data_IF_603046814790
#
_entry.id   IF_603046814790
#
_cell.length_a   1.000
_cell.length_b   1.000
_cell.length_c   1.000
_cell.angle_alpha   90.00
_cell.angle_beta   90.00
_cell.angle_gamma   90.00
#
_symmetry.space_group_name_H-M   'P 1'
#
loop_
_entity.id
_entity.type
_entity.pdbx_description
1 polymer ?
#
# COMPACT_ATOMS: atom_id res chain seq x y z
N UNK A 1 23.53 15.51 4.63
CA UNK A 1 23.64 14.13 4.47
C UNK A 1 24.96 13.24 5.13
N UNK A 2 24.79 12.78 6.62
CA UNK A 2 25.29 11.96 6.99
C UNK A 2 25.66 10.45 6.59
N UNK A 3 26.56 10.25 5.54
CA UNK A 3 26.94 9.03 5.62
C UNK A 3 27.81 8.27 6.57
N UNK A 4 27.03 7.58 7.55
CA UNK A 4 27.49 6.69 8.40
C UNK A 4 28.40 5.37 7.58
N UNK A 5 29.65 6.22 7.24
CA UNK A 5 31.05 4.75 6.90
C UNK A 5 32.05 5.10 8.25
N UNK A 6 31.30 3.82 8.89
CA UNK A 6 32.60 3.17 10.07
C UNK A 6 31.88 1.96 10.84
N UNK A 7 32.58 0.58 10.30
CA UNK A 7 32.60 -0.35 11.03
C UNK A 7 30.99 -1.32 10.73
N UNK A 8 30.70 -2.82 10.85
CA UNK A 8 30.12 -3.17 10.60
C UNK A 8 29.24 -3.91 11.59
N UNK A 9 29.85 -4.14 13.04
CA UNK A 9 29.59 -4.00 13.82
C UNK A 9 28.93 -2.89 14.45
N UNK A 10 29.45 -1.67 14.57
CA UNK A 10 28.95 -0.53 15.02
C UNK A 10 27.80 -0.20 14.55
N UNK A 11 27.31 -0.80 13.31
CA UNK A 11 26.59 -0.37 12.34
C UNK A 11 25.15 -1.07 12.55
N UNK A 12 25.16 -2.32 13.08
CA UNK A 12 24.38 -3.58 13.45
C UNK A 12 23.88 -2.84 14.85
N UNK A 13 24.23 -2.56 15.74
CA UNK A 13 24.20 -2.25 16.90
C UNK A 13 23.23 -0.75 16.71
N UNK A 14 23.43 -0.05 16.46
CA UNK A 14 22.89 1.02 15.50
C UNK A 14 21.59 0.78 15.06
N UNK A 15 21.77 0.02 14.13
CA UNK A 15 20.09 -0.57 12.89
C UNK A 15 19.69 -1.01 14.36
N UNK A 16 19.62 -1.38 15.30
CA UNK A 16 18.67 -2.33 16.68
C UNK A 16 18.43 -1.04 17.21
N UNK A 17 19.30 -0.48 17.55
CA UNK A 17 18.64 0.98 18.49
C UNK A 17 17.84 2.09 18.00
N UNK A 18 17.65 2.00 16.52
CA UNK A 18 16.81 2.85 15.68
C UNK A 18 15.26 2.25 15.40
N UNK A 19 15.49 0.89 15.30
CA UNK A 19 14.26 0.20 15.18
C UNK A 19 13.80 -0.03 16.23
N UNK A 20 14.36 -0.25 17.70
CA UNK A 20 13.43 -0.52 19.08
C UNK A 20 13.33 0.89 19.49
N UNK A 21 13.17 1.58 18.98
CA UNK A 21 13.01 3.45 19.60
C UNK A 21 11.46 3.78 19.83
N UNK A 22 11.33 4.31 21.30
CA UNK A 22 10.16 4.35 21.78
C UNK A 22 9.84 5.49 20.77
N UNK A 23 8.49 5.46 19.90
CA UNK A 23 7.72 6.56 19.78
C UNK A 23 7.43 7.91 20.19
N UNK A 24 8.56 8.82 20.00
CA UNK A 24 8.22 10.06 20.57
C UNK A 24 8.22 11.44 20.01
N UNK A 25 7.96 11.16 18.48
CA UNK A 25 7.66 12.39 17.32
C UNK A 25 6.80 11.90 16.68
N UNK A 26 5.52 12.35 16.51
CA UNK A 26 4.51 11.87 15.70
C UNK A 26 4.41 12.66 14.69
N UNK A 27 3.71 12.41 13.16
CA UNK A 27 3.34 13.05 11.87
C UNK A 27 2.13 14.06 12.54
N UNK A 28 1.41 13.64 13.09
CA UNK A 28 0.43 14.86 13.28
C UNK A 28 1.00 16.08 13.99
N UNK A 29 1.79 15.60 15.37
CA UNK A 29 2.96 16.79 16.09
C UNK A 29 3.47 17.96 14.41
N UNK A 30 4.20 17.18 13.86
CA UNK A 30 4.81 18.00 12.58
C UNK A 30 3.88 18.82 11.87
N UNK A 31 2.40 18.17 11.89
CA UNK A 31 1.75 18.84 11.04
C UNK A 31 1.05 20.25 11.78
N UNK A 32 0.75 19.56 12.65
CA UNK A 32 0.17 20.78 13.97
C UNK A 32 0.81 22.38 13.86
N UNK A 33 2.43 22.02 13.75
CA UNK A 33 3.53 23.21 13.91
C UNK A 33 3.86 23.73 13.06
N UNK A 34 3.69 23.03 11.66
CA UNK A 34 3.80 23.72 10.54
C UNK A 34 2.78 23.82 9.07
N UNK A 35 1.24 23.07 9.88
CA UNK A 35 1.05 23.19 8.10
C UNK A 35 0.14 24.47 7.57
N UNK A 36 0.08 25.30 8.60
CA UNK A 36 -0.33 26.32 8.32
C UNK A 36 0.58 27.80 7.99
N UNK A 37 1.68 27.01 8.34
CA UNK A 37 2.96 28.21 7.98
C UNK A 37 3.44 27.67 6.27
N UNK A 38 3.41 26.59 6.28
CA UNK A 38 3.20 25.70 4.98
C UNK A 38 2.80 26.11 3.95
N UNK A 39 1.28 26.19 4.17
CA UNK A 39 0.72 26.95 3.26
C UNK A 39 0.62 28.48 2.98
N UNK A 40 0.91 29.33 4.14
CA UNK A 40 1.14 30.74 3.71
C UNK A 40 2.63 30.78 3.29
N UNK A 41 3.46 29.96 3.20
CA UNK A 41 5.08 30.19 2.58
C UNK A 41 4.72 29.72 1.04
N UNK A 42 4.03 29.03 0.96
CA UNK A 42 3.90 28.57 -0.82
C UNK A 42 2.57 28.46 -0.97
N UNK A 43 1.66 29.64 -1.60
CA UNK A 43 0.49 30.39 -1.55
C UNK A 43 0.14 30.00 -3.15
N UNK A 44 1.14 29.78 -3.95
CA UNK A 44 1.06 29.24 -5.21
C UNK A 44 0.90 27.87 -5.74
N UNK A 45 1.50 27.25 -4.38
CA UNK A 45 1.37 25.45 -5.02
C UNK A 45 -0.31 24.76 -4.82
N UNK A 46 -0.02 24.35 -6.44
CA UNK A 46 -1.80 23.87 -6.35
C UNK A 46 -1.62 22.49 -5.44
N UNK A 47 -2.00 22.30 -4.30
CA UNK A 47 -2.24 21.48 -3.58
C UNK A 47 -3.62 20.84 -3.56
N UNK A 48 -4.01 19.96 -4.27
CA UNK A 48 -5.14 19.22 -4.34
C UNK A 48 -5.91 19.37 -3.19
N UNK A 49 -7.32 19.26 -3.27
CA UNK A 49 -8.69 19.68 -2.52
C UNK A 49 -8.64 18.43 -1.46
N UNK A 50 -8.29 17.33 -2.30
CA UNK A 50 -8.48 16.19 -1.29
C UNK A 50 -6.98 16.10 -0.16
N UNK A 51 -5.93 16.44 -0.29
CA UNK A 51 -5.04 16.84 0.54
C UNK A 51 -5.43 17.41 1.99
N UNK A 52 -5.93 18.82 1.45
CA UNK A 52 -6.23 19.38 2.73
C UNK A 52 -7.56 19.02 3.36
N UNK A 53 -8.41 18.52 2.73
CA UNK A 53 -9.67 17.62 3.97
C UNK A 53 -8.89 16.34 4.39
N UNK A 54 -7.54 15.90 3.99
CA UNK A 54 -7.36 14.63 4.65
C UNK A 54 -6.35 15.49 5.55
N UNK A 55 -5.33 16.45 5.82
CA UNK A 55 -5.13 16.93 6.84
C UNK A 55 -5.32 17.50 8.13
N UNK A 56 -6.33 18.12 7.68
CA UNK A 56 -7.99 18.46 8.49
C UNK A 56 -8.34 17.58 9.05
N UNK A 57 -8.38 16.62 8.47
CA UNK A 57 -9.21 15.53 9.44
C UNK A 57 -7.86 14.81 9.85
N UNK A 58 -6.63 14.62 9.87
CA UNK A 58 -5.54 13.88 10.83
C UNK A 58 -5.53 14.68 11.78
N UNK A 59 -5.51 15.98 11.40
CA UNK A 59 -5.09 17.23 12.59
C UNK A 59 -6.32 17.08 14.35
N UNK A 60 -7.57 16.47 13.71
CA UNK A 60 -8.64 16.63 14.30
C UNK A 60 -8.96 15.29 15.13
N UNK A 61 -8.08 13.80 14.21
CA UNK A 61 -8.35 12.64 14.47
C UNK A 61 -8.33 12.56 15.98
N UNK A 62 -9.13 11.68 16.21
CA UNK A 62 -9.30 11.36 17.75
C UNK A 62 -9.64 12.41 18.67
N UNK A 63 -9.71 13.38 18.42
CA UNK A 63 -10.89 14.57 19.59
C UNK A 63 -12.11 14.70 18.98
N UNK A 64 -12.46 15.59 20.25
CA UNK A 64 -14.08 16.00 20.06
C UNK A 64 -14.52 16.22 18.56
N UNK A 65 -13.50 17.33 17.81
CA UNK A 65 -13.64 17.91 16.67
C UNK A 65 -14.15 17.14 15.80
N UNK A 66 -14.31 15.88 15.68
CA UNK A 66 -14.66 14.75 14.40
C UNK A 66 -16.34 14.65 15.28
N UNK A 67 -16.63 14.62 16.00
CA UNK A 67 -17.85 14.29 17.15
C UNK A 67 -17.07 12.95 17.81
N UNK A 68 -18.58 11.84 18.27
CA UNK A 68 -18.04 11.02 18.86
C UNK A 68 -19.39 10.00 18.99
N UNK A 69 -19.06 8.42 19.26
CA UNK A 69 -20.24 7.64 19.33
C UNK A 69 -19.71 7.75 20.78
N UNK A 70 -21.23 7.09 21.51
CA UNK A 70 -21.57 6.78 22.56
C UNK A 70 -22.70 5.13 22.91
N UNK A 71 -21.83 4.49 23.72
CA UNK A 71 -21.87 3.16 23.88
C UNK A 71 -22.47 3.10 25.57
N UNK A 72 -23.38 2.14 25.85
CA UNK A 72 -24.43 2.18 26.95
C UNK A 72 -24.48 0.84 27.19
N UNK A 73 -23.70 0.22 28.55
CA UNK A 73 -23.73 -0.90 29.35
C UNK A 73 -25.65 -1.15 29.84
N UNK A 74 -26.17 -1.78 29.03
CA UNK A 74 -27.53 -2.46 29.37
C UNK A 74 -27.79 -2.69 30.81
N UNK A 75 -26.20 -3.55 31.76
CA UNK A 75 -26.11 -3.84 33.20
C UNK A 75 -26.60 -2.79 34.12
N UNK A 76 -25.00 -2.43 34.19
CA UNK A 76 -24.69 -1.57 34.81
C UNK A 76 -24.85 -0.24 34.44
N UNK A 77 -25.84 0.23 33.48
CA UNK A 77 -25.48 2.05 33.11
C UNK A 77 -24.73 2.74 32.39
N UNK A 78 -22.93 2.13 32.64
CA UNK A 78 -22.38 2.68 32.67
C UNK A 78 -21.93 2.87 30.74
N UNK A 79 -21.30 4.28 30.37
CA UNK A 79 -21.53 4.87 29.35
C UNK A 79 -19.93 5.14 28.77
N UNK A 80 -19.45 4.92 27.60
CA UNK A 80 -18.06 4.55 27.10
C UNK A 80 -18.39 5.63 25.61
N UNK A 81 -17.58 6.73 25.40
CA UNK A 81 -17.19 7.69 24.71
C UNK A 81 -16.01 7.28 23.38
N UNK A 82 -16.54 6.76 22.75
CA UNK A 82 -15.28 6.81 21.86
C UNK A 82 -15.60 8.39 20.61
N UNK A 83 -14.47 9.20 20.56
CA UNK A 83 -14.05 9.71 18.98
C UNK A 83 -14.09 9.13 18.16
N UNK A 84 -14.49 9.59 16.83
CA UNK A 84 -14.22 9.65 15.74
C UNK A 84 -13.09 9.82 14.85
N UNK A 85 -13.07 8.71 14.22
CA UNK A 85 -11.73 8.71 13.44
C UNK A 85 -11.43 9.46 12.20
N UNK A 86 -10.06 10.05 11.83
CA UNK A 86 -9.59 10.87 10.28
C UNK A 86 -10.35 9.36 9.47
N UNK A 87 -9.91 8.45 9.25
CA UNK A 87 -9.69 7.24 7.97
C UNK A 87 -8.80 7.57 7.23
N UNK A 88 -8.13 8.83 7.08
CA UNK A 88 -6.62 9.16 6.46
C UNK A 88 -5.65 8.06 6.40
N UNK A 89 -5.30 7.22 5.34
CA UNK A 89 -3.70 6.25 5.44
C UNK A 89 -3.06 7.14 5.90
N UNK A 90 -2.56 8.56 6.18
CA UNK A 90 -1.66 8.87 6.17
C UNK A 90 -1.23 9.47 8.22
N UNK A 91 -2.35 9.49 8.79
CA UNK A 91 -2.78 9.62 10.26
C UNK A 91 -1.76 8.04 10.68
N UNK A 92 -1.18 7.85 11.43
CA UNK A 92 -0.70 6.42 12.10
C UNK A 92 -1.44 5.70 12.93
N UNK A 93 -2.32 6.11 13.54
CA UNK A 93 -3.34 5.29 14.31
C UNK A 93 -4.37 4.41 13.09
N UNK A 94 -5.18 5.58 11.63
CA UNK A 94 -5.71 4.90 11.46
C UNK A 94 -5.16 3.67 10.03
N UNK A 95 -4.24 4.25 9.72
CA UNK A 95 -3.33 3.83 8.45
C UNK A 95 -2.79 2.06 9.00
N UNK A 96 -2.38 2.53 10.66
CA UNK A 96 -2.38 1.29 10.92
C UNK A 96 -3.42 0.09 10.68
N UNK A 97 -4.52 0.42 11.61
CA UNK A 97 -5.56 -0.44 11.53
C UNK A 97 -6.48 -0.14 10.43
N UNK A 98 -6.32 0.63 8.59
CA UNK A 98 -6.78 -0.04 7.54
C UNK A 98 -5.41 -0.57 6.77
N UNK A 99 -4.34 -0.68 7.72
CA UNK A 99 -3.27 -1.70 7.07
C UNK A 99 -3.64 -3.49 7.77
N UNK A 100 -4.08 -3.28 9.13
CA UNK A 100 -4.23 -4.67 9.00
C UNK A 100 -5.27 -5.21 8.45
N UNK A 101 -6.61 -4.76 8.30
CA UNK A 101 -7.59 -4.89 8.21
C UNK A 101 -7.76 -5.47 6.40
N UNK A 102 -7.25 -4.48 6.01
CA UNK A 102 -7.18 -4.76 4.39
C UNK A 102 -5.87 -6.26 4.48
N UNK A 103 -5.01 -6.08 4.95
CA UNK A 103 -4.15 -7.54 4.85
C UNK A 103 -5.40 -8.81 5.04
N UNK A 104 -6.04 -8.86 5.92
CA UNK A 104 -6.22 -9.92 6.46
C UNK A 104 -7.67 -9.94 5.83
N UNK A 105 -8.46 -8.71 4.76
CA UNK A 105 -9.39 -9.07 3.80
C UNK A 105 -8.76 -9.93 2.29
N UNK A 106 -7.42 -8.96 2.05
CA UNK A 106 -6.50 -9.86 1.14
C UNK A 106 -6.40 -11.22 1.21
N UNK A 107 -6.08 -11.73 2.78
CA UNK A 107 -5.42 -13.03 2.76
C UNK A 107 -6.77 -13.96 2.78
N UNK A 108 -7.69 -13.46 3.12
CA UNK A 108 -9.02 -14.78 3.09
C UNK A 108 -9.76 -14.92 1.43
N UNK A 109 -8.82 -13.99 0.60
CA UNK A 109 -9.26 -14.14 -0.45
C UNK A 109 -8.20 -14.87 -1.27
N UNK A 110 -6.74 -14.85 -0.78
CA UNK A 110 -5.88 -15.57 -1.64
C UNK A 110 -5.89 -17.53 -1.71
N UNK A 111 -5.91 -17.88 -2.77
CA UNK A 111 -5.53 -19.12 -3.56
C UNK A 111 -4.56 -19.90 -2.14
N UNK A 112 -4.68 -21.46 -2.09
CA UNK A 112 -3.61 -22.32 -1.10
C UNK A 112 -2.57 -22.52 -2.08
N UNK A 113 -1.88 -21.77 -2.45
CA UNK A 113 -1.44 -22.13 -3.55
C UNK A 113 0.24 -21.36 -3.53
N UNK A 114 1.42 -21.59 -3.89
CA UNK A 114 2.53 -20.71 -3.78
C UNK A 114 2.11 -19.41 -4.65
N UNK A 115 2.85 -18.41 -4.37
CA UNK A 115 2.39 -16.95 -4.91
C UNK A 115 4.05 -15.94 -5.08
N UNK A 116 3.92 -15.47 -5.86
CA UNK A 116 5.20 -14.51 -5.98
C UNK A 116 4.97 -13.00 -6.08
N UNK A 117 6.12 -12.24 -5.41
CA UNK A 117 6.02 -10.96 -5.47
C UNK A 117 6.63 -10.73 -7.12
N UNK A 118 5.63 -10.00 -7.46
CA UNK A 118 6.04 -9.28 -8.75
C UNK A 118 6.19 -7.68 -8.20
N UNK A 119 7.22 -6.89 -9.21
CA UNK A 119 7.10 -5.62 -8.67
C UNK A 119 7.71 -4.96 -10.34
N UNK A 120 6.53 -3.94 -10.66
CA UNK A 120 6.62 -3.47 -11.64
C UNK A 120 7.41 -1.49 -11.05
N UNK A 121 8.09 -1.67 -11.59
CA UNK A 121 8.75 0.23 -11.60
C UNK A 121 9.09 1.01 -12.56
N UNK A 122 8.78 2.01 -12.89
CA UNK A 122 9.18 2.69 -14.27
C UNK A 122 10.47 3.99 -14.08
N UNK A 123 11.02 4.37 -15.19
CA UNK A 123 11.90 5.30 -14.68
C UNK A 123 11.96 6.69 -14.05
N UNK A 124 12.55 7.25 -13.70
CA UNK A 124 12.23 8.50 -12.78
C UNK A 124 12.35 9.62 -14.16
N UNK A 125 12.44 9.84 -15.35
CA UNK A 125 11.96 10.59 -16.32
C UNK A 125 10.89 10.17 -16.89
N UNK A 126 9.37 9.95 -16.59
CA UNK A 126 7.93 9.19 -16.74
C UNK A 126 7.45 9.52 -15.36
N UNK A 127 8.50 9.74 -14.06
CA UNK A 127 7.72 10.00 -12.85
C UNK A 127 6.98 11.39 -12.85
N UNK A 128 7.24 12.71 -13.58
CA UNK A 128 6.54 13.86 -13.84
C UNK A 128 5.29 13.40 -14.47
N UNK A 129 5.12 12.56 -15.46
CA UNK A 129 3.64 12.40 -16.02
C UNK A 129 2.72 12.04 -15.44
N UNK A 130 2.92 11.13 -13.93
CA UNK A 130 2.01 10.28 -13.16
C UNK A 130 1.68 11.47 -11.86
N UNK A 131 2.97 12.83 -11.44
CA UNK A 131 3.03 13.71 -10.94
C UNK A 131 1.69 14.63 -11.15
N UNK A 132 1.91 14.71 -12.99
CA UNK A 132 1.10 16.10 -13.91
C UNK A 132 -0.33 15.78 -13.74
N UNK A 133 -0.76 14.42 -14.05
CA UNK A 133 -1.86 13.66 -14.15
C UNK A 133 -2.10 12.11 -13.09
N UNK A 134 -2.72 12.16 -12.04
CA UNK A 134 -2.65 10.80 -11.14
C UNK A 134 -3.78 9.89 -11.68
N UNK A 135 -4.67 10.51 -13.09
CA UNK A 135 -5.07 9.75 -13.59
C UNK A 135 -4.82 8.17 -14.79
N UNK A 136 -3.04 9.04 -14.67
CA UNK A 136 -2.18 8.05 -15.36
C UNK A 136 -1.93 6.65 -14.87
N UNK A 137 -2.19 6.81 -13.49
CA UNK A 137 -1.73 5.55 -12.08
C UNK A 137 -2.81 4.61 -13.02
N UNK A 138 -4.07 4.63 -13.14
CA UNK A 138 -4.73 3.46 -14.08
C UNK A 138 -3.83 2.89 -15.38
N UNK A 139 -3.01 3.89 -16.02
CA UNK A 139 -1.99 2.94 -16.99
C UNK A 139 -0.84 1.87 -16.95
N UNK A 140 -0.58 2.73 -15.29
CA UNK A 140 0.28 1.56 -14.53
C UNK A 140 -0.29 0.30 -14.06
N UNK A 141 -1.25 0.25 -13.49
CA UNK A 141 -2.45 -1.27 -13.78
C UNK A 141 -2.26 -2.12 -14.66
N UNK A 142 -2.78 -1.03 -16.09
CA UNK A 142 -3.02 -1.80 -17.00
C UNK A 142 -1.82 -2.52 -17.72
N UNK A 143 -0.84 -1.84 -17.99
CA UNK A 143 0.28 -1.99 -18.23
C UNK A 143 0.76 -3.50 -17.43
N UNK A 144 0.79 -3.46 -16.36
CA UNK A 144 1.15 -4.25 -15.54
C UNK A 144 0.39 -5.78 -15.75
N UNK A 145 -1.08 -5.64 -16.05
CA UNK A 145 -1.98 -6.26 -15.95
C UNK A 145 -1.75 -7.13 -17.40
N UNK A 146 -1.95 -5.98 -18.51
CA UNK A 146 -1.41 -6.64 -19.77
C UNK A 146 -0.34 -7.58 -20.16
N UNK A 147 0.49 -6.99 -19.63
CA UNK A 147 2.18 -7.96 -19.30
C UNK A 147 1.94 -9.00 -19.02
N UNK A 148 1.48 -9.70 -17.75
CA UNK A 148 0.91 -10.64 -17.28
C UNK A 148 0.47 -11.52 -18.19
N UNK A 149 -0.87 -10.98 -18.54
CA UNK A 149 -1.78 -11.50 -19.41
C UNK A 149 -1.12 -11.90 -20.66
N UNK A 150 -0.83 -11.24 -21.49
CA UNK A 150 -0.06 -11.56 -22.50
C UNK A 150 1.44 -12.52 -22.98
N UNK A 151 1.83 -12.80 -21.12
CA UNK A 151 2.65 -13.82 -21.25
C UNK A 151 2.32 -15.34 -21.22
N UNK A 152 1.21 -15.20 -20.70
CA UNK A 152 0.55 -16.48 -20.01
C UNK A 152 -0.65 -16.87 -21.25
N UNK A 153 -0.52 -16.07 -22.18
CA UNK A 153 -1.65 -15.89 -23.32
C UNK A 153 -0.50 -17.07 -24.41
N UNK A 154 0.21 -16.32 -24.69
CA UNK A 154 1.54 -16.74 -25.09
C UNK A 154 2.11 -18.09 -25.02
N UNK A 155 2.80 -18.23 -23.50
CA UNK A 155 3.14 -19.59 -23.30
C UNK A 155 2.84 -20.32 -22.85
N UNK A 156 1.16 -20.52 -22.91
CA UNK A 156 0.47 -21.42 -22.29
C UNK A 156 -0.90 -21.64 -22.94
N UNK A 157 -0.22 -21.21 -23.92
CA UNK A 157 -1.98 -20.97 -25.18
C UNK A 157 -2.72 -22.24 -25.16
N UNK A 158 -1.96 -23.80 -25.46
CA UNK A 158 -2.96 -24.60 -25.64
C UNK A 158 -3.95 -24.98 -24.23
N UNK A 159 -3.25 -24.47 -23.13
CA UNK A 159 -3.93 -24.92 -21.80
C UNK A 159 -4.76 -23.96 -21.31
N UNK A 160 -4.64 -22.58 -22.08
CA UNK A 160 -5.63 -21.34 -21.72
C UNK A 160 -5.57 -21.05 -20.07
N UNK A 161 -4.15 -20.85 -20.05
CA UNK A 161 -4.27 -20.32 -18.28
C UNK A 161 -4.83 -19.43 -17.86
N UNK A 162 -5.59 -18.93 -17.23
CA UNK A 162 -6.15 -17.87 -16.52
C UNK A 162 -4.98 -17.67 -15.06
N UNK A 163 -4.02 -16.83 -15.40
CA UNK A 163 -3.45 -16.18 -14.01
C UNK A 163 -4.59 -15.64 -12.75
N UNK A 164 -3.65 -15.60 -11.48
CA UNK A 164 -4.76 -14.77 -10.39
C UNK A 164 -3.11 -13.76 -10.42
N UNK A 165 -4.03 -12.55 -9.82
CA UNK A 165 -2.80 -11.76 -9.24
C UNK A 165 -3.72 -10.26 -8.91
N UNK A 166 -3.19 -9.89 -7.79
CA UNK A 166 -3.46 -8.33 -7.08
C UNK A 166 -2.67 -7.41 -7.29
N UNK A 167 -3.21 -6.61 -7.58
CA UNK A 167 -2.23 -5.44 -8.39
C UNK A 167 -2.46 -4.32 -6.92
N UNK A 168 -0.98 -3.41 -6.59
CA UNK A 168 -1.34 -2.10 -5.32
C UNK A 168 -0.24 -1.60 -5.94
N UNK A 169 -0.74 -0.24 -5.94
CA UNK A 169 -0.18 0.80 -6.38
C UNK A 169 0.53 1.65 -5.04
N UNK A 170 1.98 1.75 -5.32
CA UNK A 170 2.88 2.77 -3.89
C UNK A 170 3.15 3.51 -4.98
N UNK A 171 3.03 4.75 -4.53
CA UNK A 171 3.51 6.13 -5.24
C UNK A 171 5.01 6.55 -4.32
N UNK A 172 5.68 5.68 -3.28
CA UNK A 172 6.40 6.24 -2.64
C UNK A 172 7.75 5.35 -2.33
N UNK A 173 8.88 5.73 -2.17
CA UNK A 173 9.95 4.43 -2.49
C UNK A 173 10.50 5.00 -0.51
N UNK A 174 11.76 4.20 -0.37
CA UNK A 174 12.25 4.05 1.22
C UNK A 174 12.40 5.54 1.86
N UNK A 175 12.98 6.43 0.93
CA UNK A 175 13.27 8.19 1.51
C UNK A 175 12.30 8.92 0.66
N UNK A 176 10.84 8.49 0.77
CA UNK A 176 10.04 9.19 0.89
C UNK A 176 9.95 9.76 -1.00
N UNK A 177 10.62 9.85 -1.63
CA UNK A 177 10.83 10.52 -2.95
C UNK A 177 9.44 9.87 -3.79
N UNK A 178 8.71 10.83 -4.46
CA UNK A 178 7.25 10.49 -5.26
C UNK A 178 8.31 9.37 -6.04
N UNK A 179 7.93 7.67 -6.52
CA UNK A 179 8.11 6.86 -7.13
C UNK A 179 7.02 5.86 -7.26
N UNK A 180 6.32 6.32 -8.21
CA UNK A 180 4.88 5.18 -8.92
C UNK A 180 5.47 3.62 -9.01
N UNK A 181 4.99 2.98 -8.52
CA UNK A 181 5.32 1.57 -8.44
C UNK A 181 3.99 0.07 -8.72
N UNK A 182 3.63 -0.65 -9.21
CA UNK A 182 3.02 -1.44 -9.00
C UNK A 182 3.75 -2.78 -8.05
N UNK A 183 3.13 -3.01 -6.80
CA UNK A 183 3.73 -4.55 -5.85
C UNK A 183 2.09 -5.08 -6.98
N UNK A 184 2.51 -6.36 -6.96
CA UNK A 184 2.02 -7.81 -7.50
C UNK A 184 2.29 -8.80 -6.75
N UNK A 185 0.81 -9.60 -6.49
CA UNK A 185 0.93 -10.66 -5.91
C UNK A 185 0.30 -11.65 -6.60
N UNK A 186 1.27 -12.43 -7.51
CA UNK A 186 1.22 -13.34 -8.62
C UNK A 186 0.96 -14.92 -8.12
N UNK A 187 -0.27 -15.46 -8.67
CA UNK A 187 -0.04 -16.81 -8.54
C UNK A 187 1.15 -17.44 -9.01
N UNK A 188 1.65 -18.63 -8.54
CA UNK A 188 3.04 -19.37 -8.98
C UNK A 188 2.17 -20.51 -10.12
N UNK A 189 1.36 -20.21 -10.92
CA UNK A 189 0.02 -20.83 -11.81
C UNK A 189 -0.97 -20.07 -12.43
N UNK A 190 -1.20 -20.91 -13.32
CA UNK A 190 -3.16 -20.32 -13.78
C UNK A 190 -3.77 -21.67 -13.47
N UNK A 191 -5.33 -20.88 -14.11
CA UNK A 191 -6.24 -22.16 -13.43
C UNK A 191 -6.92 -22.29 -15.31
N UNK A 192 -6.48 -23.74 -15.24
CA UNK A 192 -6.89 -24.02 -17.03
C UNK A 192 -8.14 -23.82 -17.05
N UNK A 193 -8.83 -22.96 -18.30
CA UNK A 193 -10.14 -22.42 -18.42
C UNK A 193 -10.97 -23.56 -18.91
N UNK A 194 -9.98 -24.65 -19.60
CA UNK A 194 -10.80 -25.99 -19.87
C UNK A 194 -10.82 -27.20 -19.28
N UNK A 195 -9.85 -27.75 -17.63
CA UNK A 195 -10.15 -28.52 -16.86
C UNK A 195 -10.09 -27.77 -15.59
N UNK A 196 -10.40 -26.81 -15.34
CA UNK A 196 -11.03 -26.04 -14.34
C UNK A 196 -10.01 -26.53 -12.83
N UNK A 197 -8.62 -27.00 -12.88
CA UNK A 197 -7.45 -27.00 -12.28
C UNK A 197 -6.40 -25.82 -12.39
N UNK A 198 -5.33 -26.27 -10.93
CA UNK A 198 -4.74 -25.18 -11.07
C UNK A 198 -3.35 -26.03 -11.53
N UNK A 199 -2.89 -25.03 -12.36
CA UNK A 199 -1.49 -25.34 -13.29
C UNK A 199 -0.44 -24.65 -12.80
N UNK A 200 0.63 -25.34 -12.60
CA UNK A 200 1.52 -24.89 -12.09
C UNK A 200 2.44 -24.61 -12.70
N UNK A 201 3.20 -23.34 -12.76
CA UNK A 201 4.24 -22.23 -13.43
C UNK A 201 5.52 -22.48 -12.87
N UNK A 202 6.46 -22.94 -13.72
CA UNK A 202 8.46 -23.25 -12.91
C UNK A 202 8.78 -21.92 -13.30
N UNK A 203 8.79 -21.38 -14.48
CA UNK A 203 9.31 -20.57 -14.90
C UNK A 203 8.91 -19.43 -15.23
N UNK A 204 9.45 -18.09 -14.77
CA UNK A 204 8.79 -16.78 -15.55
C UNK A 204 10.14 -15.95 -16.24
N UNK A 205 9.94 -15.76 -17.20
CA UNK A 205 10.96 -14.74 -18.09
C UNK A 205 10.70 -13.39 -17.35
N UNK A 206 11.73 -12.66 -16.69
CA UNK A 206 12.31 -11.66 -16.56
C UNK A 206 12.54 -10.73 -17.63
N UNK A 207 12.97 -11.06 -18.99
CA UNK A 207 13.89 -10.03 -19.85
C UNK A 207 12.18 -9.97 -20.97
N UNK A 208 11.84 -11.03 -20.62
CA UNK A 208 10.26 -10.35 -21.67
C UNK A 208 9.30 -9.72 -20.73
N UNK A 209 8.89 -9.71 -19.60
CA UNK A 209 8.45 -9.09 -18.31
C UNK A 209 9.16 -7.36 -18.80
N UNK A 210 10.34 -7.23 -19.08
CA UNK A 210 10.97 -5.90 -18.71
C UNK A 210 10.42 -5.26 -19.91
N UNK A 211 10.76 -5.78 -21.51
CA UNK A 211 10.90 -5.15 -22.43
C UNK A 211 9.16 -5.25 -22.54
N UNK A 212 8.21 -6.22 -21.89
CA UNK A 212 7.00 -6.30 -23.09
C UNK A 212 6.27 -4.85 -21.85
N UNK A 213 6.52 -4.60 -20.25
CA UNK A 213 5.95 -3.63 -19.37
C UNK A 213 6.57 -2.63 -20.40
N UNK A 214 7.84 -2.34 -20.81
CA UNK A 214 8.13 -0.87 -21.01
C UNK A 214 7.32 -0.86 -22.42
N UNK A 215 7.06 -1.66 -23.41
CA UNK A 215 6.15 -1.54 -24.48
C UNK A 215 5.13 -0.95 -24.61
N UNK A 216 4.27 -1.74 -23.62
CA UNK A 216 2.72 -1.45 -23.25
C UNK A 216 2.50 -0.09 -22.40
N UNK A 217 3.71 0.11 -21.36
CA UNK A 217 3.42 1.32 -20.63
C UNK A 217 3.64 2.60 -21.72
N UNK A 218 4.60 2.59 -22.30
CA UNK A 218 5.05 3.55 -23.71
C UNK A 218 3.86 3.80 -24.43
N UNK A 219 3.36 3.01 -24.93
CA UNK A 219 2.10 2.69 -25.72
C UNK A 219 0.94 3.35 -25.28
N UNK A 220 0.82 3.14 -24.27
CA UNK A 220 -0.60 3.64 -23.28
C UNK A 220 -0.58 5.04 -22.98
N UNK A 221 1.01 5.96 -22.69
CA UNK A 221 1.38 6.64 -22.40
C UNK A 221 1.21 7.85 -23.76
N UNK A 222 1.91 7.18 -24.96
CA UNK A 222 1.67 7.86 -26.15
C UNK A 222 0.07 7.91 -26.43
N UNK A 223 -0.68 7.18 -26.57
CA UNK A 223 -2.22 7.18 -26.66
C UNK A 223 -2.82 8.46 -25.37
N UNK A 224 -2.54 8.54 -24.13
CA UNK A 224 -2.97 9.40 -23.77
C UNK A 224 -2.30 10.70 -23.50
N UNK A 225 -1.49 10.86 -24.14
CA UNK A 225 -0.31 12.18 -23.90
C UNK A 225 -0.53 13.04 -25.29
N UNK A 226 -0.48 12.03 -26.58
CA UNK A 226 -0.42 12.12 -27.74
C UNK A 226 0.63 12.14 -28.31
N UNK A 227 0.77 11.59 -29.67
CA UNK A 227 2.31 10.83 -30.17
C UNK A 227 2.71 12.36 -30.58
N UNK A 228 2.63 13.37 -31.04
CA UNK A 228 3.54 14.70 -31.39
C UNK A 228 4.11 14.48 -29.94
N UNK A 229 3.76 14.86 -28.90
CA UNK A 229 4.07 15.81 -27.36
C UNK A 229 5.19 14.51 -27.14
N UNK A 230 5.05 13.47 -26.87
CA UNK A 230 5.61 11.86 -26.41
C UNK A 230 6.49 11.12 -27.29
N UNK A 231 6.05 11.50 -28.37
CA UNK A 231 7.30 10.09 -29.15
C UNK A 231 9.04 10.81 -28.93
N UNK A 232 9.41 11.69 -28.79
CA UNK A 232 10.51 11.95 -28.36
C UNK A 232 11.17 11.05 -27.36
N UNK A 233 10.21 11.39 -26.11
CA UNK A 233 10.64 10.82 -24.99
C UNK A 233 10.33 9.25 -25.01
N UNK A 234 9.39 8.39 -25.83
CA UNK A 234 9.21 7.29 -26.09
C UNK A 234 10.67 6.56 -26.51
N UNK A 235 11.32 7.49 -27.85
CA UNK A 235 12.31 6.67 -28.31
C UNK A 235 13.54 7.15 -27.35
N UNK A 236 14.18 8.00 -26.60
CA UNK A 236 14.70 8.08 -25.73
C UNK A 236 14.22 6.74 -24.80
N UNK A 237 13.29 6.93 -24.10
CA UNK A 237 13.62 5.42 -23.12
C UNK A 237 13.87 4.18 -24.00
N UNK A 238 13.47 4.05 -25.32
CA UNK A 238 14.12 2.80 -25.63
C UNK A 238 15.39 3.34 -25.87
N UNK A 239 15.85 3.84 -25.96
CA UNK A 239 17.43 3.80 -26.80
C UNK A 239 17.95 3.86 -25.33
N UNK A 240 18.13 4.54 -23.87
CA UNK A 240 17.94 4.40 -22.27
C UNK A 240 17.53 2.89 -22.04
N UNK A 241 16.46 2.52 -21.78
CA UNK A 241 16.03 1.28 -21.07
C UNK A 241 16.31 -0.25 -22.24
N UNK A 242 17.57 -0.56 -22.65
CA UNK A 242 17.64 -1.34 -23.99
C UNK A 242 17.12 -2.62 -23.20
N UNK A 243 17.48 -3.26 -21.75
CA UNK A 243 16.72 -4.31 -21.36
C UNK A 243 15.56 -4.25 -21.06
N UNK A 244 14.31 -3.01 -21.41
CA UNK A 244 13.21 -2.29 -20.85
C UNK A 244 13.05 -2.17 -19.10
N UNK A 245 12.30 -1.65 -18.75
CA UNK A 245 11.94 -1.13 -17.54
C UNK A 245 12.02 -2.40 -16.15
N UNK A 246 12.40 -2.10 -15.25
CA UNK A 246 12.50 -3.10 -14.03
C UNK A 246 11.37 -3.55 -13.80
N UNK A 247 11.23 -4.84 -14.00
CA UNK A 247 10.46 -5.87 -13.23
C UNK A 247 11.35 -6.68 -12.21
N UNK A 248 11.18 -6.59 -11.29
CA UNK A 248 11.62 -7.96 -10.35
C UNK A 248 10.47 -8.87 -10.01
N UNK A 249 10.52 -10.40 -9.62
CA UNK A 249 10.00 -11.25 -9.50
C UNK A 249 10.88 -12.42 -9.11
N UNK A 250 11.74 -12.51 -8.07
CA UNK A 250 12.05 -13.65 -7.76
C UNK A 250 11.33 -14.88 -7.03
N UNK A 251 12.11 -16.19 -7.44
CA UNK A 251 11.08 -17.46 -7.01
C UNK A 251 10.73 -17.27 -5.68
N UNK A 252 9.68 -17.19 -5.28
CA UNK A 252 8.99 -17.40 -3.49
C UNK A 252 9.74 -17.83 -2.72
N UNK A 253 10.77 -16.96 -2.01
CA UNK A 253 11.41 -17.32 -1.08
C UNK A 253 10.57 -17.81 0.41
N UNK A 254 9.21 -17.78 0.12
CA UNK A 254 8.42 -17.82 1.24
C UNK A 254 8.06 -19.43 1.64
N UNK A 255 8.31 -20.02 2.65
CA UNK A 255 8.15 -21.41 3.49
C UNK A 255 7.00 -21.85 3.72
N UNK A 256 6.30 -20.64 3.88
CA UNK A 256 4.94 -20.98 4.43
C UNK A 256 3.63 -19.96 3.81
N UNK A 257 2.54 -20.44 3.72
CA UNK A 257 1.57 -19.42 3.54
C UNK A 257 1.50 -18.25 4.49
N UNK A 258 1.89 -18.61 5.80
CA UNK A 258 1.74 -17.63 6.79
C UNK A 258 3.18 -16.68 6.59
N UNK A 259 4.23 -17.02 6.36
CA UNK A 259 5.28 -16.10 5.58
C UNK A 259 4.63 -14.68 4.62
N UNK A 260 3.84 -15.86 3.34
CA UNK A 260 3.27 -15.22 2.45
C UNK A 260 2.49 -13.53 2.73
N UNK A 261 1.81 -13.92 3.71
CA UNK A 261 0.89 -13.43 4.94
C UNK A 261 1.60 -12.45 5.16
N UNK A 262 2.21 -12.64 6.19
CA UNK A 262 3.15 -11.39 6.75
C UNK A 262 3.79 -10.87 5.75
N UNK A 263 4.35 -11.17 4.90
CA UNK A 263 4.93 -10.48 3.45
C UNK A 263 3.72 -8.85 2.99
N UNK A 264 2.39 -10.41 2.36
CA UNK A 264 1.37 -9.17 1.80
C UNK A 264 0.99 -7.93 2.77
N UNK A 265 0.90 -8.03 4.27
CA UNK A 265 0.86 -7.17 5.28
C UNK A 265 1.49 -5.56 5.25
N UNK A 266 3.10 -6.55 4.63
CA UNK A 266 4.15 -5.29 4.86
C UNK A 266 3.87 -4.24 3.62
N UNK A 267 2.97 -4.70 2.52
CA UNK A 267 3.08 -4.01 1.31
C UNK A 267 1.49 -3.32 0.83
N UNK A 268 0.52 -4.41 1.62
CA UNK A 268 -0.99 -3.97 1.10
C UNK A 268 -1.20 -2.55 1.32
N UNK A 269 -0.89 -1.98 2.18
CA UNK A 269 -1.32 -0.99 2.96
C UNK A 269 -0.34 -0.19 4.03
N UNK A 270 0.70 -0.49 3.76
CA UNK A 270 1.82 0.05 4.42
C UNK A 270 1.80 1.90 4.15
N UNK A 271 1.84 2.42 5.75
CA UNK A 271 1.58 3.83 5.85
C UNK A 271 3.04 4.54 5.29
N UNK A 272 2.83 5.74 3.97
CA UNK A 272 4.06 6.02 3.36
C UNK A 272 5.08 6.75 4.60
N UNK A 273 5.01 7.15 5.69
CA UNK A 273 5.66 6.80 6.55
C UNK A 273 5.40 6.01 8.42
N UNK A 274 6.18 5.21 8.47
CA UNK A 274 6.04 5.00 9.92
C UNK A 274 6.77 5.88 11.15
N UNK A 275 6.14 6.22 12.05
CA UNK A 275 6.78 7.24 13.31
C UNK A 275 7.81 6.74 13.66
N UNK A 276 8.02 5.37 13.83
CA UNK A 276 9.27 4.95 14.44
C UNK A 276 10.74 5.15 13.57
N UNK A 277 10.43 5.59 12.44
CA UNK A 277 11.70 6.11 11.53
C UNK A 277 11.82 7.77 11.78
N UNK A 278 11.18 7.93 12.67
CA UNK A 278 11.51 9.77 12.87
C UNK A 278 12.24 9.37 14.27
N UNK A 279 13.07 10.00 14.08
CA UNK A 279 14.35 9.95 15.09
C UNK A 279 14.41 10.97 15.80
N UNK A 280 14.36 12.41 15.51
CA UNK A 280 14.56 13.76 16.42
C UNK A 280 13.15 14.40 15.14
N UNK A 281 12.72 15.63 16.11
CA UNK A 281 12.73 16.77 15.79
C UNK A 281 12.29 17.78 16.73
N UNK A 282 13.39 18.82 16.26
CA UNK A 282 13.65 20.30 17.00
C UNK A 282 12.82 21.37 16.89
N UNK A 283 11.40 20.59 16.69
CA UNK A 283 10.47 21.89 16.29
C UNK A 283 10.60 22.82 14.94
N UNK A 284 11.88 22.56 14.13
CA UNK A 284 11.77 22.80 12.53
C UNK A 284 12.54 22.18 11.36
N UNK A 285 13.28 21.05 11.93
CA UNK A 285 13.63 19.99 11.14
C UNK A 285 13.80 18.74 11.81
N UNK A 286 12.96 17.68 10.82
CA UNK A 286 12.77 16.39 10.88
C UNK A 286 13.73 15.54 10.44
N UNK A 287 14.21 14.43 11.48
CA UNK A 287 15.45 13.85 11.41
C UNK A 287 14.79 12.25 10.72
N UNK A 288 14.80 12.04 10.26
CA UNK A 288 14.40 10.06 9.71
C UNK A 288 15.44 9.68 9.20
N UNK A 289 14.49 8.14 9.47
CA UNK A 289 16.29 7.27 8.97
C UNK A 289 15.33 6.13 7.64
N UNK A 290 15.85 5.72 6.80
CA UNK A 290 15.56 4.63 5.98
C UNK A 290 16.86 3.59 5.58
N UNK A 291 16.01 2.63 5.17
CA UNK A 291 17.36 1.27 4.56
C UNK A 291 17.55 1.81 3.05
N UNK A 292 18.70 1.85 3.07
CA UNK A 292 19.00 2.24 1.32
C UNK A 292 18.48 0.57 0.35
N UNK A 293 18.35 0.59 -0.84
CA UNK A 293 17.68 -0.92 -1.27
C UNK A 293 18.89 -1.53 -1.90
N UNK A 294 19.96 -1.13 -2.22
CA UNK A 294 21.13 -1.87 -2.82
C UNK A 294 22.08 -2.48 -1.97
N UNK A 295 22.04 -1.97 -0.95
CA UNK A 295 23.37 -2.26 0.63
C UNK A 295 22.61 -3.06 1.60
N UNK A 296 21.18 -2.16 1.99
CA UNK A 296 20.80 -2.57 3.27
C UNK A 296 21.04 -1.35 3.96
N UNK A 297 22.07 -0.32 3.61
CA UNK A 297 22.49 0.48 4.52
C UNK A 297 21.64 1.58 5.24
N UNK A 298 21.62 2.04 6.10
CA UNK A 298 20.75 2.77 7.17
C UNK A 298 21.03 4.21 6.76
N UNK A 299 20.40 4.96 6.05
CA UNK A 299 20.63 6.51 5.79
C UNK A 299 19.77 7.17 6.80
N UNK A 300 20.22 8.25 7.35
CA UNK A 300 19.63 9.25 8.27
C UNK A 300 19.60 10.71 7.45
N UNK A 301 17.97 11.11 7.65
CA UNK A 301 17.91 12.44 6.88
C UNK A 301 17.14 13.47 7.45
N UNK A 302 18.24 14.41 7.83
CA UNK A 302 17.52 15.59 8.40
C UNK A 302 17.23 16.75 7.34
N UNK A 303 15.81 16.94 7.18
CA UNK A 303 15.00 17.92 6.44
C UNK A 303 14.11 18.73 7.01
N UNK A 304 14.38 20.29 6.69
CA UNK A 304 13.05 21.10 6.90
C UNK A 304 11.76 20.60 7.01
N UNK A 305 11.12 20.96 7.83
CA UNK A 305 9.57 20.37 8.31
C UNK A 305 8.82 20.71 6.57
N UNK A 306 9.08 21.77 5.82
CA UNK A 306 8.19 21.96 4.73
C UNK A 306 8.70 20.86 4.08
N UNK A 307 9.74 20.53 3.87
CA UNK A 307 10.14 19.47 2.51
C UNK A 307 9.85 17.92 3.15
N UNK A 308 9.85 17.78 4.31
CA UNK A 308 8.75 16.64 5.37
C UNK A 308 7.16 16.65 4.34
N UNK A 309 7.12 17.58 4.76
CA UNK A 309 5.73 17.98 4.58
C UNK A 309 5.01 17.71 3.29
N UNK A 310 5.93 18.11 2.20
CA UNK A 310 6.10 18.11 0.76
C UNK A 310 6.22 16.70 0.50
N UNK A 311 6.95 16.11 1.11
CA UNK A 311 7.49 14.34 0.56
C UNK A 311 5.68 13.57 1.19
N UNK A 312 5.41 14.15 2.11
CA UNK A 312 4.75 13.23 2.72
C UNK A 312 3.17 13.73 2.18
N UNK A 313 2.57 14.80 1.52
CA UNK A 313 0.85 15.16 0.71
C UNK A 313 1.24 14.16 -0.54
N UNK A 314 2.33 14.63 -0.95
CA UNK A 314 2.51 13.71 -2.25
C UNK A 314 1.69 12.47 -2.80
N UNK A 315 1.83 12.00 -1.39
CA UNK A 315 1.21 10.03 -1.28
C UNK A 315 -0.11 10.12 -1.17
N UNK A 316 -0.82 11.01 -0.85
CA UNK A 316 -2.31 11.27 -0.36
C UNK A 316 -3.40 11.27 -1.52
N UNK A 317 -3.53 9.42 -1.83
CA UNK A 317 -4.66 9.31 -2.96
C UNK A 317 -5.56 10.16 -3.28
N UNK A 318 -6.06 10.12 -4.40
CA UNK A 318 -6.96 11.10 -4.99
C UNK A 318 -8.46 10.31 -4.16
N UNK A 319 -9.55 11.34 -4.38
CA UNK A 319 -10.43 10.45 -3.26
C UNK A 319 -11.34 9.39 -4.32
N UNK A 320 -11.73 8.13 -3.51
CA UNK A 320 -12.11 6.95 -4.16
C UNK A 320 -11.57 6.08 -5.03
N UNK A 321 -9.93 6.56 -5.08
CA UNK A 321 -9.25 6.05 -6.01
C UNK A 321 -8.29 4.66 -5.28
N UNK A 322 -8.68 3.41 -6.29
CA UNK A 322 -9.12 2.02 -5.55
C UNK A 322 -7.30 1.86 -6.43
N UNK A 323 -6.51 2.19 -4.71
CA UNK A 323 -4.97 1.29 -4.96
C UNK A 323 -4.45 -0.20 -4.82
N UNK A 324 -5.97 -1.14 -4.84
CA UNK A 324 -5.61 -2.35 -4.59
C UNK A 324 -7.13 -2.99 -5.28
N UNK A 325 -6.30 -3.43 -6.49
CA UNK A 325 -7.49 -4.19 -7.78
C UNK A 325 -6.71 -5.44 -7.99
N UNK A 326 -7.94 -6.99 -8.14
CA UNK A 326 -8.13 -8.01 -8.17
C UNK A 326 -8.40 -7.96 -9.58
N UNK A 327 -7.35 -9.16 -9.99
CA UNK A 327 -7.34 -9.01 -11.73
C UNK A 327 -7.15 -10.96 -11.51
N UNK A 328 -7.47 -11.69 -13.20
CA UNK A 328 -7.75 -12.64 -13.35
C UNK A 328 -8.81 -13.67 -12.89
N UNK A 329 -8.40 -15.04 -12.15
CA UNK A 329 -9.01 -15.21 -11.24
C UNK A 329 -9.60 -15.09 -9.80
N UNK A 330 -8.82 -13.93 -9.44
CA UNK A 330 -9.46 -13.59 -8.36
C UNK A 330 -10.54 -11.70 -8.59
N UNK A 331 -10.89 -12.17 -9.76
CA UNK A 331 -11.91 -10.98 -9.94
C UNK A 331 -13.47 -11.59 -10.30
N UNK A 332 -13.57 -10.46 -8.94
CA UNK A 332 -15.53 -11.10 -8.71
C UNK A 332 -16.21 -11.38 -9.78
N UNK A 333 -16.08 -11.05 -10.78
CA UNK A 333 -16.84 -10.95 -12.43
C UNK A 333 -16.88 -12.19 -12.95
N UNK A 334 -15.95 -13.14 -12.67
CA UNK A 334 -15.48 -13.99 -13.64
C UNK A 334 -16.18 -15.49 -13.59
N UNK A 335 -17.13 -16.12 -14.20
CA UNK A 335 -17.65 -17.63 -13.80
C UNK A 335 -16.50 -18.33 -13.26
N UNK A 336 -14.98 -18.53 -13.34
CA UNK A 336 -14.27 -19.46 -13.25
C UNK A 336 -14.08 -19.00 -11.33
N UNK A 337 -14.42 -17.25 -11.40
CA UNK A 337 -14.66 -17.12 -9.30
C UNK A 337 -15.71 -18.23 -8.61
N UNK A 338 -16.46 -18.55 -9.04
CA UNK A 338 -17.11 -19.36 -8.46
C UNK A 338 -17.00 -20.85 -8.12
N UNK A 339 -16.10 -21.27 -9.02
CA UNK A 339 -15.48 -23.23 -9.40
C UNK A 339 -14.21 -22.88 -8.43
N UNK A 340 -13.08 -21.76 -8.50
CA UNK A 340 -12.39 -21.52 -7.98
C UNK A 340 -12.45 -21.17 -6.58
N UNK A 341 -14.07 -20.68 -5.82
CA UNK A 341 -13.84 -20.50 -4.80
C UNK A 341 -14.14 -22.01 -3.86
N UNK A 342 -14.51 -23.08 -4.51
CA UNK A 342 -14.09 -24.12 -4.06
C UNK A 342 -12.96 -24.47 -3.89
N UNK A 343 -11.91 -23.91 -4.68
CA UNK A 343 -10.21 -24.19 -3.65
C UNK A 343 -10.14 -23.50 -2.72
N UNK A 344 -11.02 -22.76 -1.92
CA UNK A 344 -11.06 -21.73 -0.64
C UNK A 344 -10.89 -22.79 -0.03
N UNK A 345 -10.52 -23.60 1.29
CA UNK A 345 -10.84 -24.52 2.31
C UNK A 345 -11.78 -23.62 2.89
N UNK A 346 -12.54 -24.48 3.25
CA UNK A 346 -14.18 -24.10 4.22
C UNK A 346 -13.81 -23.22 5.78
N UNK A 347 -12.28 -23.66 6.60
CA UNK A 347 -12.09 -22.24 7.14
C UNK A 347 -11.73 -21.47 7.00
N UNK A 348 -11.44 -20.87 5.62
CA UNK A 348 -10.86 -19.82 5.35
C UNK A 348 -12.75 -19.07 5.08
N UNK A 349 -13.39 -19.48 4.43
CA UNK A 349 -14.56 -19.67 4.23
C UNK A 349 -15.41 -18.49 5.53
N UNK A 350 -15.07 -19.70 6.41
CA UNK A 350 -15.74 -18.97 7.91
C UNK A 350 -14.90 -18.16 8.07
N UNK A 351 -13.68 -18.07 7.95
CA UNK A 351 -12.79 -16.98 8.63
C UNK A 351 -13.36 -15.44 8.17
N UNK A 352 -13.63 -15.80 6.67
CA UNK A 352 -14.46 -14.51 5.35
C UNK A 352 -15.42 -13.81 6.45
N UNK A 353 -16.75 -14.94 6.59
CA UNK A 353 -17.67 -14.31 7.36
C UNK A 353 -17.37 -13.31 8.72
N UNK A 354 -16.06 -14.00 9.38
CA UNK A 354 -16.21 -13.29 10.47
C UNK A 354 -15.51 -12.00 10.53
N UNK A 355 -14.32 -11.38 9.32
CA UNK A 355 -14.27 -10.54 8.85
C UNK A 355 -15.03 -9.84 8.67
N UNK A 356 -16.54 -9.86 7.71
CA UNK A 356 -17.20 -9.28 7.15
C UNK A 356 -17.68 -8.14 8.60
N UNK A 357 -17.82 -8.91 9.34
CA UNK A 357 -18.28 -8.85 10.84
C UNK A 357 -17.81 -7.63 11.65
N UNK A 358 -17.98 -6.47 11.50
CA UNK A 358 -17.17 -5.18 12.35
C UNK A 358 -16.06 -5.36 13.40
N UNK A 359 -17.21 -6.45 14.76
CA UNK A 359 -16.36 -6.61 16.00
C UNK A 359 -15.71 -7.45 16.02
N UNK A 360 -15.89 -8.82 14.93
CA UNK A 360 -14.78 -9.77 14.88
C UNK A 360 -14.03 -9.50 14.41
N UNK A 361 -13.99 -8.52 13.39
CA UNK A 361 -12.69 -7.95 12.21
C UNK A 361 -11.99 -6.94 13.38
N UNK A 362 -12.29 -6.63 14.38
CA UNK A 362 -11.61 -5.86 15.73
C UNK A 362 -10.98 -6.51 16.16
N UNK A 363 -11.30 -7.19 17.02
CA UNK A 363 -11.16 -8.55 18.10
C UNK A 363 -9.72 -9.41 17.13
N UNK A 364 -10.36 -9.67 16.18
CA UNK A 364 -9.33 -10.53 15.10
C UNK A 364 -7.90 -9.80 14.89
N UNK A 365 -7.71 -7.77 14.95
CA UNK A 365 -6.83 -7.64 14.26
C UNK A 365 -6.07 -6.79 15.76
N UNK A 366 -6.59 -6.70 17.21
CA UNK A 366 -6.37 -6.20 17.78
C UNK A 366 -6.62 -6.84 19.67
N UNK A 367 -7.11 -7.53 19.25
CA UNK A 367 -7.19 -8.48 20.71
C UNK A 367 -8.24 -8.28 21.23
N UNK A 368 -8.83 -6.93 21.31
CA UNK A 368 -9.41 -6.54 22.12
C UNK A 368 -11.15 -6.37 21.57
N UNK A 369 -11.83 -6.50 22.22
CA UNK A 369 -13.39 -6.04 22.06
C UNK A 369 -13.37 -4.83 21.85
N UNK A 370 -14.54 -4.07 20.94
CA UNK A 370 -14.00 -2.84 21.29
C UNK A 370 -15.55 -2.14 21.84
N UNK A 371 -16.38 -3.04 22.19
CA UNK A 371 -17.86 -2.85 22.87
C UNK A 371 -18.04 -3.65 23.92
N UNK A 372 -16.86 -4.04 24.68
CA UNK A 372 -16.96 -4.67 25.95
C UNK A 372 -17.25 -3.66 26.99
N UNK A 373 -17.75 -3.98 28.12
CA UNK A 373 -17.77 -3.02 29.11
C UNK A 373 -16.55 -3.25 29.96
N UNK A 374 -16.22 -2.36 30.34
CA UNK A 374 -14.82 -2.10 31.26
C UNK A 374 -15.15 -2.47 32.77
N UNK A 375 -16.48 -2.11 33.25
CA UNK A 375 -17.02 -2.66 34.18
C UNK A 375 -17.32 -3.93 34.45
N UNK A 376 -18.36 -4.41 33.72
CA UNK A 376 -18.83 -5.91 34.19
C UNK A 376 -18.73 -6.93 33.04
N UNK A 377 -17.75 -6.58 31.84
CA UNK A 377 -17.68 -6.73 30.72
C UNK A 377 -18.70 -7.24 30.02
N UNK A 378 -19.97 -7.11 30.41
CA UNK A 378 -21.19 -7.13 29.19
C UNK A 378 -20.53 -6.62 28.28
N UNK A 379 -21.64 -6.83 26.88
CA UNK A 379 -21.69 -6.28 25.51
C UNK A 379 -22.81 -5.27 25.73
N UNK A 380 -21.80 -3.79 25.29
CA UNK A 380 -22.18 -2.54 25.20
C UNK A 380 -23.35 -2.38 23.81
N UNK A 381 -24.48 -1.56 23.81
CA UNK A 381 -25.02 -1.01 23.06
C UNK A 381 -24.80 0.46 22.32
N UNK A 382 -24.64 0.50 20.80
CA UNK A 382 -24.60 1.59 20.40
C UNK A 382 -25.70 2.37 20.72
N UNK A 383 -25.75 3.91 21.32
CA UNK A 383 -26.84 4.30 21.94
C UNK A 383 -27.17 5.74 21.06
N UNK A 384 -26.29 6.44 20.75
CA UNK A 384 -25.93 7.81 19.72
C UNK A 384 -24.73 8.15 19.11
N UNK A 385 -25.08 8.48 17.77
CA UNK A 385 -23.28 9.19 17.36
C UNK A 385 -23.66 11.12 17.12
N UNK A 386 -22.76 11.70 17.79
CA UNK A 386 -22.62 13.25 17.75
C UNK A 386 -21.82 13.32 16.40
N UNK A 387 -21.81 14.31 14.94
CA UNK A 387 -21.11 15.00 14.11
C UNK A 387 -20.98 16.32 14.53
N UNK A 388 -19.85 16.60 14.26
CA UNK A 388 -19.71 18.30 14.97
C UNK A 388 -19.30 18.96 13.34
#
# INVERSE_FOLDING_TARGET
MILCTENDRDFIKYKDKVKNRKVIFTIKQIFQDWWNKFLNTYPNLNIRNVVFLNVERMLKCQSWDLGYAVFKCPECGKEKIVPHTCKSRMCSSCGNKYNKQRSTSIFSKLFKCKHRHVVFTIPDELRVYFRQDRKRFNLLFNASSITVKCWFKEKYKKKELIPAYICILHTFGRSLIFNPHIYMILMDGGISNKSKEFIKVDFFSYPSFRKRFMKVLLDLLEEDIGKNEFRKIKNDMYFKHKEGFYVYAPPSKYKSYVDLIKYVCRYVSRPVMAESRIIDYDGTFVTFWYQRHNDDLIIIEKVHAYEFISRLIVHIPDYNFKQIRFYGAYHNSTKITIEVQKLISKEKSDYQKKLDMWRSMIILNFESDPINCPICNNTMIYYNSIYT
#
